data_IF_019902349024
#
_entry.id   IF_019902349024
#
_cell.length_a   1.000
_cell.length_b   1.000
_cell.length_c   1.000
_cell.angle_alpha   90.00
_cell.angle_beta   90.00
_cell.angle_gamma   90.00
#
_symmetry.space_group_name_H-M   'P 1'
#
loop_
_entity.id
_entity.type
_entity.pdbx_description
1 polymer ?
#
# COMPACT_ATOMS: atom_id res chain seq x y z
N UNK A 1 20.03 2.99 -0.95
CA UNK A 1 20.80 2.95 -2.64
C UNK A 1 21.58 4.41 -2.46
N UNK A 2 22.86 3.78 -3.24
CA UNK A 2 23.93 4.52 -3.27
C UNK A 2 24.75 4.74 -4.74
N UNK A 3 25.45 5.38 -4.51
CA UNK A 3 26.73 6.08 -5.78
C UNK A 3 27.76 6.09 -5.01
N UNK A 4 28.90 5.14 -4.86
CA UNK A 4 30.33 5.70 -4.25
C UNK A 4 31.28 5.49 -5.32
N UNK A 5 31.58 6.93 -5.16
CA UNK A 5 33.24 7.03 -5.83
C UNK A 5 34.44 5.78 -5.06
N UNK A 6 34.86 4.78 -5.73
CA UNK A 6 35.52 3.44 -4.63
C UNK A 6 36.70 3.58 -5.74
N UNK A 7 38.27 3.67 -5.03
CA UNK A 7 39.11 3.01 -5.34
C UNK A 7 39.83 1.82 -4.93
N UNK A 8 39.76 0.38 -5.13
CA UNK A 8 40.13 -0.66 -4.22
C UNK A 8 41.56 -0.83 -5.10
N UNK A 9 42.44 -1.11 -4.23
CA UNK A 9 44.05 -1.35 -4.30
C UNK A 9 44.58 -1.55 -5.59
N UNK A 10 44.23 -0.53 -6.39
CA UNK A 10 44.77 0.14 -7.51
C UNK A 10 44.24 -1.26 -8.88
N UNK A 11 43.13 -1.97 -8.61
CA UNK A 11 42.44 -2.92 -9.89
C UNK A 11 41.50 -2.18 -10.12
N UNK A 12 40.28 -1.44 -9.24
CA UNK A 12 39.25 -0.39 -10.27
C UNK A 12 39.23 0.85 -9.08
N UNK A 13 39.41 2.19 -9.78
CA UNK A 13 39.19 3.28 -9.49
C UNK A 13 37.73 4.20 -9.82
N UNK A 14 36.60 4.12 -9.59
CA UNK A 14 35.37 4.71 -10.55
C UNK A 14 34.26 4.92 -9.31
N UNK A 15 33.41 4.79 -10.21
CA UNK A 15 31.66 5.34 -9.41
C UNK A 15 31.18 3.68 -9.34
N UNK A 16 30.63 3.36 -8.56
CA UNK A 16 30.25 1.80 -7.95
C UNK A 16 28.74 2.33 -7.50
N UNK A 17 27.61 1.96 -8.46
CA UNK A 17 25.97 1.96 -8.48
C UNK A 17 25.52 0.87 -7.55
N UNK A 18 25.35 0.68 -6.40
CA UNK A 18 24.42 -0.02 -5.66
C UNK A 18 22.99 -0.04 -5.52
N UNK A 19 21.68 -0.87 -5.54
CA UNK A 19 20.37 -1.02 -5.33
C UNK A 19 20.30 -2.23 -5.02
N UNK A 20 19.42 -1.93 -3.82
CA UNK A 20 18.64 -2.77 -4.02
C UNK A 20 16.85 -3.26 -4.28
N UNK A 21 16.34 -3.80 -4.50
CA UNK A 21 14.70 -3.74 -5.50
C UNK A 21 14.52 -5.53 -5.22
N UNK A 22 13.28 -5.15 -4.50
CA UNK A 22 13.23 -6.76 -3.85
C UNK A 22 13.65 -7.70 -3.26
N UNK A 23 14.79 -7.26 -2.36
CA UNK A 23 15.86 -8.19 -2.02
C UNK A 23 16.75 -8.49 -2.91
N UNK A 24 16.86 -7.77 -4.18
CA UNK A 24 17.81 -8.55 -5.38
C UNK A 24 18.81 -7.43 -5.28
N UNK A 25 19.66 -7.51 -5.02
CA UNK A 25 21.02 -6.79 -4.97
C UNK A 25 21.08 -6.34 -6.89
N UNK A 26 20.88 -5.03 -7.41
CA UNK A 26 21.85 -4.63 -8.55
C UNK A 26 22.86 -3.74 -8.44
N UNK A 27 23.88 -4.27 -9.47
CA UNK A 27 25.73 -3.06 -8.98
C UNK A 27 26.10 -2.97 -10.66
N UNK A 28 26.63 -1.56 -10.47
CA UNK A 28 27.39 -1.19 -12.14
C UNK A 28 28.31 -0.64 -11.23
N UNK A 29 29.44 -1.25 -11.73
CA UNK A 29 30.72 0.11 -11.84
C UNK A 29 30.69 0.63 -13.19
N UNK A 30 31.65 1.47 -13.18
CA UNK A 30 31.78 2.58 -14.20
C UNK A 30 33.62 3.42 -13.87
N UNK A 31 34.45 2.58 -14.52
CA UNK A 31 35.42 3.01 -14.54
C UNK A 31 36.00 4.51 -14.80
N UNK A 32 36.81 5.39 -13.97
CA UNK A 32 37.30 6.87 -14.13
C UNK A 32 38.49 6.38 -14.90
N UNK A 33 39.47 5.50 -15.33
CA UNK A 33 40.34 5.20 -15.98
C UNK A 33 39.58 5.28 -17.83
N UNK A 34 40.24 5.46 -18.04
CA UNK A 34 39.97 5.99 -19.99
C UNK A 34 41.08 4.92 -20.49
N UNK A 35 40.51 4.42 -21.53
CA UNK A 35 41.59 3.14 -21.99
C UNK A 35 41.48 3.79 -23.37
N UNK A 36 40.99 4.47 -24.44
CA UNK A 36 40.93 5.11 -25.22
C UNK A 36 41.52 6.27 -25.48
N UNK A 37 42.54 5.54 -26.62
CA UNK A 37 43.75 6.83 -27.23
C UNK A 37 42.85 7.97 -27.88
N UNK A 38 43.66 8.90 -27.85
CA UNK A 38 42.64 10.70 -27.94
C UNK A 38 41.66 10.55 -27.34
N UNK A 39 40.65 10.56 -25.57
CA UNK A 39 40.08 10.72 -25.29
C UNK A 39 41.15 11.74 -24.18
N UNK A 40 40.12 13.20 -23.76
CA UNK A 40 40.55 13.80 -22.73
C UNK A 40 40.15 12.96 -21.29
N UNK A 41 41.04 12.95 -20.39
CA UNK A 41 40.69 12.25 -19.05
C UNK A 41 40.06 12.32 -18.29
N UNK A 42 39.64 13.96 -18.35
CA UNK A 42 38.22 14.64 -17.63
C UNK A 42 37.65 14.23 -17.94
N UNK A 43 36.93 14.76 -19.41
CA UNK A 43 35.96 14.41 -20.37
C UNK A 43 35.60 12.73 -20.08
N UNK A 44 36.48 12.03 -19.86
CA UNK A 44 36.06 10.40 -19.84
C UNK A 44 35.39 10.03 -18.29
N UNK A 45 36.07 10.86 -17.43
CA UNK A 45 35.82 11.03 -16.12
C UNK A 45 34.28 11.61 -15.41
N UNK A 46 33.74 13.05 -15.91
CA UNK A 46 33.13 13.54 -16.08
C UNK A 46 31.22 12.59 -16.65
N UNK A 47 32.11 11.76 -18.26
CA UNK A 47 31.04 11.01 -19.01
C UNK A 47 30.76 9.81 -18.15
N UNK A 48 31.64 9.08 -17.38
CA UNK A 48 31.43 8.28 -16.66
C UNK A 48 30.64 8.19 -15.02
N UNK A 49 30.80 9.69 -14.64
CA UNK A 49 30.38 10.03 -13.56
C UNK A 49 28.89 10.20 -14.05
N UNK A 50 28.39 10.79 -15.34
CA UNK A 50 26.93 11.25 -15.58
C UNK A 50 26.86 9.99 -15.73
N UNK A 51 27.10 8.89 -16.48
CA UNK A 51 26.82 7.51 -16.31
C UNK A 51 26.57 7.00 -15.06
N UNK A 52 27.10 7.42 -14.24
CA UNK A 52 26.82 6.40 -12.57
C UNK A 52 25.46 7.28 -12.20
N UNK A 53 25.46 8.42 -12.30
CA UNK A 53 23.88 9.24 -11.92
C UNK A 53 22.91 8.97 -12.47
N UNK A 54 23.25 8.29 -14.44
CA UNK A 54 21.81 8.07 -14.69
C UNK A 54 21.32 6.48 -14.10
N UNK A 55 22.41 5.80 -14.22
CA UNK A 55 21.98 4.39 -13.78
C UNK A 55 21.22 4.57 -12.24
N UNK A 56 22.03 4.88 -11.40
CA UNK A 56 21.28 5.47 -10.03
C UNK A 56 19.38 6.02 -10.18
N UNK A 57 19.16 6.97 -10.86
CA UNK A 57 17.82 7.44 -11.50
C UNK A 57 17.03 6.28 -11.51
N UNK A 58 17.85 5.78 -13.26
CA UNK A 58 17.04 4.88 -13.83
C UNK A 58 16.73 4.09 -12.60
N UNK A 59 17.23 3.51 -11.89
CA UNK A 59 17.48 2.09 -10.86
C UNK A 59 16.36 2.35 -9.71
N UNK A 60 16.58 4.21 -9.47
CA UNK A 60 15.52 4.93 -8.37
C UNK A 60 14.49 4.56 -8.88
N UNK A 61 13.92 5.26 -10.41
CA UNK A 61 12.54 5.35 -10.54
C UNK A 61 11.76 3.64 -10.38
N UNK A 62 12.60 2.82 -11.28
CA UNK A 62 12.12 1.38 -11.26
C UNK A 62 11.79 1.24 -10.08
N UNK A 63 12.77 1.48 -8.62
CA UNK A 63 12.57 0.84 -7.26
C UNK A 63 11.34 1.54 -6.62
N UNK A 64 10.90 2.83 -7.13
CA UNK A 64 10.05 3.62 -6.63
C UNK A 64 8.57 3.09 -7.18
N UNK A 65 8.65 2.58 -8.95
CA UNK A 65 7.79 2.03 -9.32
C UNK A 65 7.06 0.58 -9.06
N UNK A 66 7.96 -0.31 -8.25
CA UNK A 66 7.69 -1.38 -7.83
C UNK A 66 7.04 -1.31 -6.83
N UNK A 67 7.97 -0.16 -5.95
CA UNK A 67 6.93 -0.05 -4.55
C UNK A 67 5.52 0.83 -4.44
N UNK A 68 5.52 1.13 -5.51
CA UNK A 68 3.99 1.43 -5.71
C UNK A 68 3.49 0.05 -6.17
N UNK A 69 3.91 -0.22 -6.92
CA UNK A 69 3.09 -1.47 -7.29
C UNK A 69 2.31 -2.46 -5.84
N UNK A 70 3.54 -2.76 -5.10
CA UNK A 70 3.78 -3.62 -3.90
C UNK A 70 3.15 -2.88 -3.12
N UNK A 71 2.80 -1.10 -2.87
CA UNK A 71 1.44 -0.61 -2.37
C UNK A 71 0.04 -1.02 -2.53
N UNK A 72 -0.29 -1.32 -3.90
CA UNK A 72 -1.26 -1.55 -4.11
C UNK A 72 -2.31 -3.07 -4.57
N UNK A 73 -0.59 -3.78 -4.27
CA UNK A 73 -1.20 -5.37 -4.72
C UNK A 73 -0.85 -6.14 -3.03
N UNK A 74 -0.11 -5.53 -2.17
CA UNK A 74 0.09 -6.42 -1.16
C UNK A 74 -0.08 -5.72 -0.02
N UNK A 75 -0.40 -6.74 1.20
CA UNK A 75 -0.78 -5.87 2.96
C UNK A 75 0.68 -5.33 3.12
N UNK A 76 0.44 -4.38 3.89
CA UNK A 76 2.06 -4.12 4.96
C UNK A 76 2.00 -5.48 5.70
N UNK A 77 3.87 -5.53 5.89
CA UNK A 77 4.36 -6.43 6.55
C UNK A 77 4.07 -6.44 8.19
N UNK A 78 3.71 -5.18 8.25
CA UNK A 78 3.12 -5.02 9.72
C UNK A 78 1.89 -5.15 10.38
N UNK A 79 1.08 -5.46 8.94
CA UNK A 79 -0.22 -5.43 9.18
C UNK A 79 -1.07 -6.75 9.95
N UNK A 80 -1.49 -6.80 10.98
CA UNK A 80 -1.62 -7.80 11.91
C UNK A 80 -2.81 -8.90 11.39
N UNK A 81 -2.64 -9.92 11.27
CA UNK A 81 -3.32 -11.42 10.28
C UNK A 81 -4.97 -10.65 10.62
N UNK A 82 -5.47 -10.88 9.60
CA UNK A 82 -7.38 -10.90 9.72
C UNK A 82 -7.51 -8.86 8.98
N UNK A 83 -6.78 -8.66 9.36
CA UNK A 83 -7.16 -6.74 9.38
C UNK A 83 -6.56 -6.19 7.85
N UNK A 84 -5.62 -7.20 7.08
CA UNK A 84 -5.38 -6.51 5.77
C UNK A 84 -6.71 -6.52 4.53
N UNK A 85 -6.85 -5.49 3.75
CA UNK A 85 -7.68 -5.77 2.74
C UNK A 85 -7.21 -5.91 1.12
N UNK A 86 -6.03 -5.95 1.34
CA UNK A 86 -5.05 -6.70 -0.18
C UNK A 86 -3.95 -5.44 -0.63
N UNK A 87 -3.84 -4.16 0.31
CA UNK A 87 -3.26 -3.57 -0.29
C UNK A 87 -3.10 -2.32 0.69
N UNK A 88 -1.88 -1.43 1.02
CA UNK A 88 -1.33 -1.07 1.94
C UNK A 88 -2.12 0.37 2.17
N UNK A 89 -1.74 0.84 3.58
CA UNK A 89 -2.73 2.35 4.19
C UNK A 89 -3.89 1.95 4.36
N UNK A 90 -4.80 1.47 3.99
CA UNK A 90 -6.34 1.02 4.75
C UNK A 90 -5.85 -0.56 5.60
N UNK A 91 -6.75 -0.62 6.65
CA UNK A 91 -6.71 -2.12 7.34
C UNK A 91 -8.31 -1.93 8.07
N UNK A 92 -8.30 -3.56 8.15
CA UNK A 92 -9.88 -3.57 8.46
C UNK A 92 -9.46 -3.56 10.64
N UNK A 93 -10.88 -2.82 11.32
CA UNK A 93 -10.41 -2.82 12.77
C UNK A 93 -11.93 -3.01 13.47
N UNK A 94 -11.84 -3.56 14.71
CA UNK A 94 -13.38 -3.69 15.34
C UNK A 94 -12.94 -2.46 16.63
N UNK A 95 -13.92 -1.99 17.41
CA UNK A 95 -13.45 -1.44 18.51
C UNK A 95 -14.95 -0.15 18.59
N UNK A 96 -14.64 0.57 20.01
CA UNK A 96 -15.51 1.24 20.74
C UNK A 96 -15.47 2.58 19.91
N UNK A 97 -16.28 3.25 19.50
CA UNK A 97 -16.77 5.20 19.22
C UNK A 97 -16.76 5.75 20.54
N UNK A 98 -15.99 6.86 20.72
CA UNK A 98 -15.32 7.18 21.76
C UNK A 98 -16.66 7.94 22.54
N UNK A 99 -17.42 8.78 21.62
CA UNK A 99 -18.76 9.31 22.09
C UNK A 99 -20.13 8.41 22.66
N UNK A 100 -20.27 7.30 22.59
CA UNK A 100 -21.43 6.35 22.59
C UNK A 100 -21.35 4.97 23.14
N UNK A 101 -19.62 4.51 23.38
CA UNK A 101 -19.22 3.20 23.61
C UNK A 101 -19.49 2.62 23.09
N UNK A 102 -20.42 2.76 21.82
CA UNK A 102 -20.86 1.12 20.98
C UNK A 102 -19.56 0.76 20.25
N UNK A 103 -19.74 -1.08 20.19
CA UNK A 103 -19.18 -1.40 19.34
C UNK A 103 -19.14 -1.25 17.94
N UNK A 104 -18.18 -1.00 16.69
CA UNK A 104 -18.42 -1.12 15.22
C UNK A 104 -17.27 -1.29 14.50
N UNK A 105 -17.91 -2.21 13.28
CA UNK A 105 -16.67 -2.18 13.13
C UNK A 105 -16.19 -0.77 11.61
N UNK A 106 -14.95 -1.12 11.22
CA UNK A 106 -14.08 0.25 10.75
C UNK A 106 -13.13 -0.30 9.78
N UNK A 107 -13.08 0.76 8.84
CA UNK A 107 -11.71 0.60 8.16
C UNK A 107 -10.76 1.70 8.79
N UNK A 108 -9.63 1.77 8.71
CA UNK A 108 -8.65 2.63 9.01
C UNK A 108 -7.58 2.68 7.94
N UNK A 109 -7.71 4.17 7.86
CA UNK A 109 -6.87 4.73 7.09
C UNK A 109 -5.29 5.22 7.66
N UNK A 110 -4.00 4.55 7.28
CA UNK A 110 -3.12 4.33 8.34
C UNK A 110 -2.05 5.69 7.96
N UNK A 111 -2.28 6.42 7.65
CA UNK A 111 -1.49 7.81 7.49
C UNK A 111 -1.02 7.90 8.93
N UNK A 112 0.21 7.79 8.54
CA UNK A 112 1.51 8.07 9.71
C UNK A 112 1.44 9.09 10.59
N UNK A 113 0.72 10.45 10.03
CA UNK A 113 0.68 11.74 10.73
C UNK A 113 -0.94 11.45 11.45
N UNK A 114 -1.62 11.23 10.56
CA UNK A 114 -3.01 10.93 11.37
C UNK A 114 -4.16 9.91 11.21
N UNK A 115 -3.99 8.95 11.60
CA UNK A 115 -4.63 7.65 11.59
C UNK A 115 -6.06 7.71 11.56
N UNK A 116 -7.25 7.84 10.42
CA UNK A 116 -8.25 8.20 10.31
C UNK A 116 -8.81 6.47 10.05
N UNK A 117 -10.06 6.71 11.44
CA UNK A 117 -10.90 5.50 11.62
C UNK A 117 -12.47 5.78 10.77
N UNK A 118 -12.60 5.03 9.62
CA UNK A 118 -14.28 5.41 9.21
C UNK A 118 -15.38 4.52 9.52
N UNK A 119 -16.37 4.21 10.46
CA UNK A 119 -16.76 3.34 11.27
C UNK A 119 -17.95 3.15 9.80
N UNK A 120 -18.34 1.88 10.08
CA UNK A 120 -19.98 1.18 9.05
C UNK A 120 -21.20 1.32 10.40
N UNK A 121 -22.00 2.06 9.90
CA UNK A 121 -23.22 3.10 10.50
C UNK A 121 -24.60 2.13 9.72
N UNK A 122 -25.69 2.37 10.29
CA UNK A 122 -26.85 2.60 9.74
C UNK A 122 -27.13 3.69 8.56
N UNK A 123 -26.69 5.02 8.49
CA UNK A 123 -26.17 5.57 7.79
C UNK A 123 -25.30 5.98 6.69
N UNK A 124 -24.23 4.90 7.07
CA UNK A 124 -22.96 4.95 5.91
C UNK A 124 -23.07 3.23 6.09
N UNK A 125 -23.42 2.66 4.88
CA UNK A 125 -22.99 1.02 4.62
C UNK A 125 -21.82 0.71 4.52
N UNK A 126 -21.54 -0.57 4.41
CA UNK A 126 -20.41 -1.25 4.36
C UNK A 126 -19.56 -0.83 3.04
N UNK A 127 -20.10 -0.58 2.16
CA UNK A 127 -20.01 -0.01 0.73
C UNK A 127 -19.39 1.70 0.34
N UNK A 128 -20.51 1.95 1.48
CA UNK A 128 -20.33 3.64 1.51
C UNK A 128 -19.04 4.20 2.00
N UNK A 129 -19.00 3.55 3.60
CA UNK A 129 -17.82 3.29 4.21
C UNK A 129 -15.97 3.55 3.49
N UNK A 130 -16.60 1.86 2.50
CA UNK A 130 -15.14 1.55 1.97
C UNK A 130 -15.01 2.29 0.76
N UNK A 131 -15.87 3.35 0.21
CA UNK A 131 -15.22 4.49 -0.99
C UNK A 131 -15.02 5.62 -0.10
N UNK A 132 -15.79 5.84 0.75
CA UNK A 132 -14.72 6.81 1.60
C UNK A 132 -13.69 6.40 1.78
N UNK A 133 -13.23 5.75 2.52
CA UNK A 133 -12.16 4.92 2.87
C UNK A 133 -11.10 4.93 2.01
N UNK A 134 -11.48 4.28 0.80
CA UNK A 134 -10.68 4.75 -0.69
C UNK A 134 -10.44 6.08 -1.10
N UNK A 135 -11.36 6.61 -0.84
CA UNK A 135 -10.92 8.07 -1.25
C UNK A 135 -10.14 9.02 -0.81
N UNK A 136 -10.25 9.08 0.74
CA UNK A 136 -9.27 9.04 1.93
C UNK A 136 -7.92 8.56 1.78
N UNK A 137 -7.97 7.41 1.50
CA UNK A 137 -6.78 6.79 0.90
C UNK A 137 -6.13 7.22 -0.43
N UNK A 138 -6.76 8.18 -1.31
CA UNK A 138 -6.44 7.83 -2.86
C UNK A 138 -5.82 9.36 -2.67
N UNK A 139 -6.40 10.29 -1.66
CA UNK A 139 -5.65 11.69 -1.26
C UNK A 139 -4.62 11.83 -0.38
N UNK A 140 -4.65 11.21 0.51
CA UNK A 140 -3.88 11.23 1.53
C UNK A 140 -2.17 10.50 1.15
N UNK A 141 -2.39 9.53 0.11
CA UNK A 141 -0.85 8.64 -0.47
C UNK A 141 -0.91 8.98 -2.04
N UNK A 142 -1.32 10.20 -2.46
CA UNK A 142 -1.16 10.61 -3.90
C UNK A 142 -1.44 9.12 -4.65
N UNK A 143 -2.11 8.38 -4.60
CA UNK A 143 -2.41 7.40 -5.38
C UNK A 143 -3.36 8.20 -6.93
N UNK A 144 -3.02 7.27 -7.79
CA UNK A 144 -3.76 7.72 -9.26
C UNK A 144 -5.42 7.54 -9.73
N UNK A 145 -6.41 8.36 -9.92
CA UNK A 145 -7.40 8.06 -9.87
C UNK A 145 -7.84 6.96 -10.53
N UNK A 146 -6.86 6.58 -11.36
CA UNK A 146 -7.38 5.04 -12.12
C UNK A 146 -7.53 4.18 -10.95
N UNK A 147 -6.70 4.24 -10.07
CA UNK A 147 -6.34 2.73 -9.16
C UNK A 147 -7.04 2.92 -7.75
N UNK A 148 -7.61 4.47 -7.58
CA UNK A 148 -8.09 4.63 -6.53
C UNK A 148 -9.81 4.02 -7.20
N UNK A 149 -10.25 4.03 -8.47
CA UNK A 149 -11.65 3.84 -8.99
C UNK A 149 -11.34 2.50 -8.98
N UNK A 150 -11.04 1.20 -9.24
CA UNK A 150 -10.43 0.03 -9.44
C UNK A 150 -10.57 -0.28 -7.77
N UNK A 151 -9.90 -0.13 -6.77
CA UNK A 151 -10.17 0.04 -5.44
C UNK A 151 -11.47 0.22 -4.93
N UNK A 152 -12.38 1.14 -4.94
CA UNK A 152 -13.60 1.12 -4.86
C UNK A 152 -14.12 0.11 -5.06
N UNK A 153 -14.01 -0.48 -6.34
CA UNK A 153 -14.92 -1.55 -6.75
C UNK A 153 -14.97 -2.94 -6.00
N UNK A 154 -13.90 -2.84 -5.48
CA UNK A 154 -13.19 -4.03 -4.56
C UNK A 154 -13.17 -4.38 -2.91
N UNK A 155 -14.47 -4.04 -2.69
CA UNK A 155 -15.59 -3.90 -1.41
C UNK A 155 -14.88 -5.27 -0.42
N UNK A 156 -14.66 -5.10 0.53
CA UNK A 156 -13.68 -6.17 1.59
C UNK A 156 -15.76 -6.85 1.79
N UNK A 157 -15.10 -8.56 1.77
CA UNK A 157 -16.11 -9.47 2.24
C UNK A 157 -16.92 -9.51 3.67
N UNK A 158 -18.33 -9.61 3.66
CA UNK A 158 -18.19 -9.57 5.01
C UNK A 158 -17.84 -10.73 6.39
N UNK A 159 -17.32 -11.71 5.16
CA UNK A 159 -16.59 -12.61 6.55
C UNK A 159 -15.36 -12.29 6.44
N UNK A 160 -14.85 -11.32 6.45
CA UNK A 160 -13.75 -10.72 6.76
C UNK A 160 -13.32 -10.05 8.05
N UNK A 161 -14.63 -9.44 8.16
CA UNK A 161 -15.37 -8.71 9.47
C UNK A 161 -15.86 -9.84 10.70
N UNK A 162 -16.10 -11.31 9.55
CA UNK A 162 -16.61 -12.00 11.01
C UNK A 162 -15.22 -12.73 11.67
N UNK A 163 -14.39 -13.34 10.54
CA UNK A 163 -13.43 -13.47 10.74
C UNK A 163 -11.79 -12.89 11.70
N UNK A 164 -12.15 -11.18 11.40
CA UNK A 164 -11.51 -10.60 12.33
C UNK A 164 -12.02 -10.76 13.50
N UNK A 165 -13.41 -10.18 13.85
CA UNK A 165 -13.81 -11.08 15.27
C UNK A 165 -13.80 -12.04 16.03
N UNK A 166 -13.64 -12.95 15.42
CA UNK A 166 -13.12 -14.26 15.92
C UNK A 166 -11.86 -14.34 16.40
N UNK A 167 -10.78 -13.87 15.71
CA UNK A 167 -9.45 -12.91 16.09
C UNK A 167 -9.26 -12.64 16.89
N UNK A 168 -10.03 -11.04 17.39
CA UNK A 168 -9.92 -10.23 18.19
C UNK A 168 -10.34 -10.56 19.45
N UNK A 169 -11.22 -11.76 19.66
CA UNK A 169 -11.60 -12.33 20.61
C UNK A 169 -10.88 -13.55 21.28
N UNK A 170 -10.34 -13.86 20.19
CA UNK A 170 -8.83 -14.90 20.52
C UNK A 170 -7.73 -14.29 21.42
N UNK A 171 -7.65 -13.15 20.60
CA UNK A 171 -6.51 -12.09 21.21
C UNK A 171 -6.93 -11.60 22.73
N UNK A 172 -8.36 -11.84 23.14
CA UNK A 172 -9.01 -11.01 24.46
C UNK A 172 -9.59 -10.20 24.41
N UNK A 173 -10.37 -9.60 23.53
CA UNK A 173 -10.78 -8.42 23.40
C UNK A 173 -12.23 -8.34 23.84
N UNK A 174 -12.74 -9.29 23.98
CA UNK A 174 -14.25 -9.55 24.57
C UNK A 174 -15.15 -8.34 23.50
N UNK A 175 -15.25 -8.79 22.10
CA UNK A 175 -16.18 -7.89 21.37
C UNK A 175 -17.63 -8.87 21.27
N UNK A 176 -18.20 -7.81 21.79
CA UNK A 176 -19.91 -8.47 21.69
C UNK A 176 -20.06 -8.64 19.80
N UNK A 177 -21.26 -9.32 19.36
CA UNK A 177 -21.54 -10.24 17.83
C UNK A 177 -21.99 -8.72 17.49
N UNK A 178 -22.94 -8.04 18.29
CA UNK A 178 -23.45 -6.58 17.93
C UNK A 178 -22.32 -5.64 17.26
N UNK A 179 -21.23 -5.66 17.31
CA UNK A 179 -20.02 -5.12 16.60
C UNK A 179 -20.78 -5.49 15.01
N UNK A 180 -20.98 -6.19 14.80
CA UNK A 180 -20.68 -6.91 13.28
C UNK A 180 -22.06 -6.79 12.58
N UNK A 181 -23.85 -6.22 13.14
CA UNK A 181 -24.44 -5.80 12.52
C UNK A 181 -24.77 -5.04 11.59
N UNK A 182 -23.80 -3.76 11.68
CA UNK A 182 -24.18 -2.83 10.02
C UNK A 182 -23.56 -3.45 8.61
N UNK A 183 -22.90 -4.12 9.05
CA UNK A 183 -21.81 -4.71 8.34
C UNK A 183 -22.76 -5.88 7.45
N UNK A 184 -23.34 -6.70 8.19
CA UNK A 184 -24.41 -7.27 7.61
C UNK A 184 -26.27 -6.71 6.96
N UNK A 185 -26.14 -5.80 7.68
CA UNK A 185 -27.42 -5.25 6.88
C UNK A 185 -27.71 -4.88 5.77
N UNK A 186 -26.40 -4.25 5.20
CA UNK A 186 -26.62 -3.90 3.99
C UNK A 186 -27.58 -4.89 2.66
N UNK A 187 -27.30 -5.74 3.12
CA UNK A 187 -27.43 -7.15 2.30
C UNK A 187 -29.37 -7.12 2.51
N UNK A 188 -29.78 -6.89 3.14
CA UNK A 188 -31.59 -6.88 3.45
C UNK A 188 -31.98 -6.01 2.54
N UNK A 189 -31.30 -4.78 2.19
CA UNK A 189 -31.74 -3.65 1.12
C UNK A 189 -31.86 -4.34 -0.67
N UNK A 190 -30.44 -4.57 -0.41
CA UNK A 190 -29.91 -5.50 -1.60
C UNK A 190 -31.28 -6.90 -2.32
N UNK A 191 -31.06 -7.71 -1.18
CA UNK A 191 -31.87 -8.89 -1.61
C UNK A 191 -33.39 -8.55 -1.45
N UNK A 192 -34.18 -7.47 -1.12
CA UNK A 192 -35.40 -7.23 -0.84
C UNK A 192 -35.59 -6.91 -2.56
N UNK A 193 -34.99 -5.74 -2.68
CA UNK A 193 -35.37 -5.23 -4.34
C UNK A 193 -34.91 -5.97 -5.62
N UNK A 194 -33.89 -7.19 -5.36
CA UNK A 194 -33.74 -8.51 -6.30
C UNK A 194 -35.54 -9.33 -6.09
N UNK A 195 -35.81 -10.04 -4.79
CA UNK A 195 -37.07 -10.41 -4.44
C UNK A 195 -38.21 -10.22 -5.47
N UNK A 196 -38.48 -8.23 -4.99
CA UNK A 196 -39.62 -7.44 -6.11
C UNK A 196 -39.83 -7.95 -7.33
N UNK A 197 -38.30 -7.99 -8.11
CA UNK A 197 -38.33 -7.50 -9.36
C UNK A 197 -38.53 -9.20 -9.68
N UNK A 198 -38.35 -9.79 -9.53
CA UNK A 198 -38.53 -11.55 -9.71
C UNK A 198 -40.02 -12.15 -9.28
N UNK A 199 -40.88 -11.15 -8.75
CA UNK A 199 -42.05 -11.38 -8.32
C UNK A 199 -43.15 -10.71 -8.82
N UNK A 200 -42.62 -9.52 -9.95
CA UNK A 200 -43.52 -9.17 -11.21
C UNK A 200 -43.42 -9.16 -12.60
N UNK A 201 -42.62 -10.13 -12.90
CA UNK A 201 -42.63 -11.16 -14.24
C UNK A 201 -43.49 -12.23 -14.07
#
# INVERSE_FOLDING_TARGET
MAIRFVCEDAVFCGWRVVVFIRGKKFQKNFSARCHFEGVDPDLWRRYQRLRAHYYHAKWGARAAALNYIDFLRCNSQQTKPYRGVGFQGITLGIGQYQKNRRWYCYFVVNDSRNPRRIPITAKRGLTESWITAVELWGRRFDIRPKDVQEKKNQVPSRRQFKLLWKRMNEEGKSIPVEALYHVFRENQRENTHHARVTQSN
#
